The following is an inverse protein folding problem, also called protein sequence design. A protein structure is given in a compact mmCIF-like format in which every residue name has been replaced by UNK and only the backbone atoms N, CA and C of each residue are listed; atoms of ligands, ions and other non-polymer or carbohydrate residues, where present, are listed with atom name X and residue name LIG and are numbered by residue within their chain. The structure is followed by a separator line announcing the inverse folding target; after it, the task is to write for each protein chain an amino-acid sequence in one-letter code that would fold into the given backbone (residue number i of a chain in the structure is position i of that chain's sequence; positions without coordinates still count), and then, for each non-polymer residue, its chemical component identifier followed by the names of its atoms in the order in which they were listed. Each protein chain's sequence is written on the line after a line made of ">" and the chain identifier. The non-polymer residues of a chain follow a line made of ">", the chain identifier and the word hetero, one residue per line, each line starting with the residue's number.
data_IF_266912922460
#
_entry.id   IF_266912922460
#
_cell.length_a   1.000
_cell.length_b   1.000
_cell.length_c   1.000
_cell.angle_alpha   90.00
_cell.angle_beta   90.00
_cell.angle_gamma   90.00
#
_symmetry.space_group_name_H-M   'P 1'
#
loop_
_entity.id
_entity.type
_entity.pdbx_description
1 polymer ?
#
# COMPACT_ATOMS: atom_id res chain seq x y z
N UNK A 1 -28.02 -25.85 -7.95
CA UNK A 1 -27.18 -24.61 -7.71
C UNK A 1 -27.82 -23.43 -7.84
N UNK A 2 -28.74 -22.57 -7.13
CA UNK A 2 -29.17 -21.34 -7.74
C UNK A 2 -28.23 -20.30 -7.37
N UNK A 3 -27.94 -19.61 -8.73
CA UNK A 3 -26.85 -18.48 -8.94
C UNK A 3 -27.53 -17.69 -7.87
N UNK A 4 -26.78 -17.01 -7.16
CA UNK A 4 -27.59 -15.65 -6.39
C UNK A 4 -27.68 -14.85 -7.18
N UNK A 5 -28.75 -13.90 -7.20
CA UNK A 5 -29.34 -12.85 -8.41
C UNK A 5 -27.99 -11.60 -8.31
N UNK A 6 -27.03 -11.29 -7.37
CA UNK A 6 -25.57 -10.54 -7.64
C UNK A 6 -24.70 -11.28 -8.82
N UNK A 7 -24.78 -12.83 -9.00
CA UNK A 7 -24.29 -13.12 -10.04
C UNK A 7 -24.06 -13.20 -11.24
N UNK A 8 -25.49 -12.54 -11.39
CA UNK A 8 -26.02 -12.28 -12.88
C UNK A 8 -25.54 -10.88 -13.53
N UNK A 9 -25.20 -10.27 -12.41
CA UNK A 9 -24.05 -9.19 -13.04
C UNK A 9 -22.64 -9.35 -12.93
N UNK A 10 -21.93 -9.96 -14.19
CA UNK A 10 -20.74 -9.63 -13.53
C UNK A 10 -19.90 -8.54 -13.20
N UNK A 11 -18.83 -8.97 -12.29
CA UNK A 11 -18.20 -7.32 -12.29
C UNK A 11 -18.20 -6.30 -12.74
N UNK A 12 -18.70 -5.07 -11.63
CA UNK A 12 -18.95 -3.32 -12.24
C UNK A 12 -17.76 -2.94 -12.82
N UNK A 13 -17.78 -1.97 -13.84
CA UNK A 13 -16.12 -1.07 -13.43
C UNK A 13 -15.52 -0.93 -12.46
N UNK A 14 -16.33 -0.41 -11.18
CA UNK A 14 -16.02 0.02 -10.27
C UNK A 14 -14.79 -1.56 -9.49
N UNK A 15 -15.31 -2.32 -9.35
CA UNK A 15 -14.60 -3.68 -9.31
C UNK A 15 -13.80 -3.78 -9.67
N UNK A 16 -13.90 -3.92 -11.27
CA UNK A 16 -12.77 -4.20 -12.44
C UNK A 16 -11.60 -3.58 -11.92
N UNK A 17 -11.52 -1.90 -11.62
CA UNK A 17 -10.78 -1.08 -11.31
C UNK A 17 -10.20 -1.25 -9.84
N UNK A 18 -10.87 -1.61 -8.95
CA UNK A 18 -10.06 -2.49 -7.63
C UNK A 18 -9.25 -3.41 -7.77
N UNK A 19 -9.64 -4.67 -9.06
CA UNK A 19 -8.64 -5.51 -9.38
C UNK A 19 -7.44 -5.17 -9.63
N UNK A 20 -7.13 -3.75 -10.86
CA UNK A 20 -6.23 -3.38 -11.38
C UNK A 20 -6.04 -2.64 -10.53
N UNK A 21 -6.26 -2.26 -9.39
CA UNK A 21 -5.46 -1.25 -8.34
C UNK A 21 -4.32 -2.35 -7.56
N UNK A 22 -4.84 -3.49 -7.39
CA UNK A 22 -4.16 -4.46 -6.61
C UNK A 22 -3.19 -5.30 -7.41
N UNK A 23 -3.46 -5.08 -8.96
CA UNK A 23 -2.82 -6.12 -9.37
C UNK A 23 -1.45 -6.41 -9.60
N UNK A 24 -0.58 -4.58 -8.83
CA UNK A 24 0.97 -4.95 -9.11
C UNK A 24 1.48 -5.87 -7.41
N UNK A 25 0.53 -5.79 -6.59
CA UNK A 25 0.95 -6.58 -5.37
C UNK A 25 0.55 -7.83 -5.72
N UNK A 26 -0.47 -8.55 -5.94
CA UNK A 26 -0.63 -9.86 -6.87
C UNK A 26 0.14 -10.07 -7.33
N UNK A 27 0.94 -9.53 -8.50
CA UNK A 27 2.12 -10.02 -9.33
C UNK A 27 3.19 -10.01 -8.64
N UNK A 28 3.64 -8.98 -7.50
CA UNK A 28 4.87 -9.78 -6.31
C UNK A 28 4.78 -10.56 -5.69
N UNK A 29 3.75 -11.18 -5.39
CA UNK A 29 3.30 -12.15 -4.50
C UNK A 29 2.96 -13.69 -5.47
N UNK A 30 3.10 -13.41 -6.24
CA UNK A 30 3.57 -14.87 -7.78
C UNK A 30 4.70 -15.08 -7.86
N UNK A 31 5.56 -13.81 -7.69
CA UNK A 31 6.91 -14.00 -8.23
C UNK A 31 7.50 -14.64 -6.31
N UNK A 32 6.80 -14.41 -5.32
CA UNK A 32 7.59 -14.73 -4.57
C UNK A 32 6.91 -16.22 -4.62
N UNK A 33 5.71 -16.72 -4.77
CA UNK A 33 5.28 -17.65 -4.60
C UNK A 33 6.15 -19.04 -5.94
N UNK A 34 6.28 -18.05 -6.71
CA UNK A 34 7.46 -19.13 -7.71
C UNK A 34 8.29 -19.29 -7.35
N UNK A 35 9.13 -18.30 -6.48
CA UNK A 35 10.53 -18.43 -5.86
C UNK A 35 10.56 -19.41 -4.73
N UNK A 36 9.42 -19.65 -4.01
CA UNK A 36 9.01 -20.70 -2.77
C UNK A 36 9.18 -22.32 -3.56
N UNK A 37 7.87 -21.81 -4.71
CA UNK A 37 7.81 -23.46 -5.19
C UNK A 37 9.23 -23.99 -5.88
N UNK A 38 10.61 -23.08 -6.31
CA UNK A 38 11.58 -23.37 -6.62
C UNK A 38 12.47 -23.93 -5.85
N UNK A 39 12.12 -23.13 -4.50
CA UNK A 39 13.28 -23.72 -3.02
C UNK A 39 12.96 -25.39 -2.94
N UNK A 40 11.15 -25.62 -2.67
CA UNK A 40 10.71 -27.10 -2.55
C UNK A 40 11.29 -28.07 -3.42
N UNK A 41 11.51 -27.81 -5.12
CA UNK A 41 12.18 -28.55 -5.84
C UNK A 41 13.30 -28.48 -5.77
N UNK A 42 14.11 -27.59 -5.62
CA UNK A 42 15.63 -27.65 -5.06
C UNK A 42 15.80 -28.82 -3.77
N UNK A 43 15.06 -28.95 -2.79
CA UNK A 43 15.11 -30.21 -2.31
C UNK A 43 15.52 -31.62 -2.71
N UNK A 44 14.83 -31.83 -3.63
CA UNK A 44 14.58 -33.10 -4.27
C UNK A 44 15.94 -33.59 -5.50
N UNK A 45 16.62 -31.76 -5.24
CA UNK A 45 17.41 -31.92 -6.28
C UNK A 45 18.82 -31.75 -5.63
N UNK A 46 19.04 -31.81 -4.37
CA UNK A 46 20.17 -31.70 -3.79
C UNK A 46 20.42 -30.37 -2.82
N UNK A 47 19.18 -29.77 -2.72
CA UNK A 47 18.95 -28.44 -1.86
C UNK A 47 19.15 -27.84 -2.77
N UNK A 48 18.50 -25.98 -1.69
CA UNK A 48 18.29 -24.63 -2.75
C UNK A 48 20.35 -24.22 -2.93
N UNK A 49 20.33 -23.68 -4.20
CA UNK A 49 21.60 -23.11 -4.09
C UNK A 49 21.52 -21.42 -4.17
N UNK A 50 22.39 -20.94 -3.79
CA UNK A 50 22.57 -19.59 -3.56
C UNK A 50 22.00 -18.84 -4.38
N UNK A 51 21.65 -18.86 -5.44
CA UNK A 51 21.05 -17.95 -6.18
C UNK A 51 19.67 -18.33 -5.99
N UNK A 52 18.86 -19.70 -5.20
CA UNK A 52 17.74 -19.08 -5.18
C UNK A 52 17.17 -18.37 -3.78
N UNK A 53 18.21 -18.42 -3.08
CA UNK A 53 18.09 -17.90 -1.81
C UNK A 53 17.98 -16.04 -2.55
N UNK A 54 18.68 -15.94 -3.51
CA UNK A 54 18.78 -14.22 -3.90
C UNK A 54 17.12 -14.40 -4.18
N UNK A 55 17.01 -14.65 -4.79
CA UNK A 55 15.69 -14.68 -5.86
C UNK A 55 14.71 -14.82 -4.87
N UNK A 56 14.64 -15.51 -3.40
CA UNK A 56 13.43 -15.18 -2.65
C UNK A 56 13.50 -14.17 -1.90
N UNK A 57 14.37 -13.77 -1.49
CA UNK A 57 14.77 -12.22 -0.97
C UNK A 57 14.60 -10.84 -1.67
N UNK A 58 14.81 -10.95 -2.94
CA UNK A 58 14.47 -10.23 -4.17
C UNK A 58 12.57 -9.75 -4.08
N UNK A 59 12.14 -11.32 -4.42
CA UNK A 59 10.71 -11.49 -4.36
C UNK A 59 10.05 -10.76 -2.55
N UNK A 60 10.32 -11.30 -1.83
CA UNK A 60 9.71 -10.81 -0.48
C UNK A 60 10.17 -9.49 -0.11
N UNK A 61 11.30 -8.69 -0.42
CA UNK A 61 11.25 -7.38 -0.71
C UNK A 61 10.43 -6.74 -1.58
N UNK A 62 10.03 -7.23 -2.74
CA UNK A 62 9.18 -6.58 -3.43
C UNK A 62 8.00 -6.59 -3.28
N UNK A 63 7.78 -7.28 -2.56
CA UNK A 63 6.04 -7.74 -1.99
C UNK A 63 6.00 -6.67 -0.88
N UNK A 64 6.98 -6.21 0.11
CA UNK A 64 6.91 -5.57 1.03
C UNK A 64 6.71 -3.99 0.60
N UNK A 65 7.49 -3.84 -0.90
CA UNK A 65 7.49 -2.88 -1.54
C UNK A 65 6.41 -2.07 -2.02
N UNK A 66 5.50 -3.33 -2.63
CA UNK A 66 4.48 -2.83 -3.37
C UNK A 66 3.33 -2.96 -2.31
N UNK A 67 3.07 -3.69 -1.33
CA UNK A 67 2.37 -3.97 -0.29
C UNK A 67 2.31 -2.33 0.60
N UNK A 68 3.69 -1.84 0.54
CA UNK A 68 3.14 -0.45 0.73
C UNK A 68 2.99 0.42 0.18
N UNK A 69 2.74 0.71 -1.18
CA UNK A 69 1.91 1.34 -2.02
C UNK A 69 0.38 1.19 -2.22
N UNK A 70 0.33 -0.55 -2.12
CA UNK A 70 -1.25 -1.08 -2.63
C UNK A 70 -2.24 -0.21 -1.22
N UNK A 71 -1.44 -0.60 0.08
CA UNK A 71 -2.08 -0.04 1.23
C UNK A 71 -2.12 1.25 1.33
N UNK A 72 -1.31 1.83 1.03
CA UNK A 72 -1.20 3.22 1.39
C UNK A 72 -2.17 3.94 0.62
N UNK A 73 -3.12 5.07 0.86
CA UNK A 73 -3.90 5.55 0.26
C UNK A 73 -3.90 6.29 -0.44
N UNK A 74 -4.40 6.36 -1.70
CA UNK A 74 -3.46 7.19 -2.94
C UNK A 74 -3.86 8.76 -2.82
N UNK A 75 -3.98 9.30 -1.73
CA UNK A 75 -4.06 10.37 -1.02
C UNK A 75 -3.45 10.47 0.43
N UNK A 76 -2.32 9.41 0.85
CA UNK A 76 -1.45 9.56 1.86
C UNK A 76 0.20 10.59 1.43
N UNK A 77 0.04 11.43 2.14
CA UNK A 77 0.95 12.47 1.10
C UNK A 77 2.58 12.41 1.34
N UNK A 78 3.00 11.50 2.30
CA UNK A 78 4.22 10.97 2.25
C UNK A 78 4.77 10.08 0.43
N UNK A 79 3.24 9.68 -0.16
CA UNK A 79 3.53 9.57 -1.70
C UNK A 79 3.44 10.87 -2.55
N UNK A 80 3.83 12.03 -2.14
CA UNK A 80 3.02 13.24 -2.83
C UNK A 80 4.58 13.71 -2.83
N UNK A 81 5.81 13.29 -3.40
CA UNK A 81 6.72 13.54 -3.34
C UNK A 81 6.94 14.90 -4.47
N UNK A 82 6.28 14.93 -5.42
CA UNK A 82 6.20 16.06 -6.32
C UNK A 82 5.15 16.81 -6.08
N UNK A 83 4.36 17.12 -5.56
CA UNK A 83 2.88 18.22 -5.76
C UNK A 83 2.90 18.96 -4.29
N UNK A 84 2.93 20.42 -4.52
CA UNK A 84 2.55 21.70 -3.16
C UNK A 84 1.05 20.66 -3.03
N UNK A 85 1.26 20.95 -1.00
CA UNK A 85 0.19 20.75 -0.18
C UNK A 85 -0.15 21.96 -0.26
N UNK A 86 -1.54 22.11 -0.08
CA UNK A 86 -2.12 23.15 0.03
C UNK A 86 -3.10 23.36 1.64
N UNK A 87 -3.00 24.14 2.92
CA UNK A 87 -4.01 24.38 3.89
C UNK A 87 -5.00 24.70 3.44
N UNK A 88 -5.97 23.72 3.55
CA UNK A 88 -7.44 23.83 3.13
C UNK A 88 -8.35 23.87 4.44
N UNK A 89 -7.80 23.36 5.82
CA UNK A 89 -8.27 23.77 6.91
C UNK A 89 -7.85 22.97 8.37
N UNK A 90 -8.20 23.51 9.51
CA UNK A 90 -7.90 22.67 10.50
C UNK A 90 -9.19 22.17 11.24
N UNK A 91 -8.37 20.99 12.12
CA UNK A 91 -9.12 20.07 12.99
C UNK A 91 -9.74 20.24 13.97
N UNK A 92 -9.83 21.59 14.52
CA UNK A 92 -10.49 21.99 15.72
C UNK A 92 -10.33 21.50 16.70
N UNK A 93 -8.77 20.72 16.81
CA UNK A 93 -8.75 20.16 17.50
C UNK A 93 -8.21 20.92 19.29
N UNK A 94 -8.06 22.39 18.86
CA UNK A 94 -7.50 23.33 20.29
C UNK A 94 -5.79 23.63 20.08
N UNK A 95 -5.45 22.54 19.41
CA UNK A 95 -4.03 22.62 18.96
C UNK A 95 -3.18 23.05 17.07
N UNK A 96 -3.96 23.73 16.72
CA UNK A 96 -3.62 24.15 15.67
C UNK A 96 -3.24 23.01 14.57
N UNK A 97 -3.68 22.06 14.25
CA UNK A 97 -3.44 20.82 13.49
C UNK A 97 -4.03 21.31 12.17
N UNK A 98 -3.41 21.38 11.72
CA UNK A 98 -3.13 21.81 9.37
C UNK A 98 -4.03 20.76 8.94
N UNK A 99 -5.53 20.47 7.86
CA UNK A 99 -5.53 19.74 7.15
C UNK A 99 -5.19 20.43 5.73
N UNK A 100 -4.56 19.65 5.19
CA UNK A 100 -3.43 19.85 3.88
C UNK A 100 -4.04 18.41 2.65
N UNK A 101 -4.39 19.18 1.70
CA UNK A 101 -4.42 18.68 0.59
C UNK A 101 -3.86 19.06 -0.61
N UNK A 102 -3.96 18.01 -1.50
CA UNK A 102 -3.15 18.35 -2.78
C UNK A 102 -4.36 18.67 -3.71
N UNK A 103 -4.05 19.83 -3.94
CA UNK A 103 -4.78 19.96 -4.93
C UNK A 103 -4.75 19.42 -6.49
N UNK A 104 -3.86 18.40 -6.62
CA UNK A 104 -3.52 17.76 -7.86
C UNK A 104 -4.22 16.46 -7.84
N UNK A 105 -4.12 15.92 -6.81
CA UNK A 105 -4.59 14.26 -6.67
C UNK A 105 -5.63 14.12 -5.52
N UNK A 106 -5.99 15.93 -4.95
CA UNK A 106 -7.30 15.77 -3.87
C UNK A 106 -6.89 15.09 -3.03
N UNK A 107 -5.71 14.76 -2.51
CA UNK A 107 -5.31 13.67 -1.47
C UNK A 107 -4.95 14.66 -0.14
N UNK A 108 -5.82 13.95 0.76
CA UNK A 108 -6.09 15.05 1.72
C UNK A 108 -4.85 14.49 3.39
N UNK A 109 -4.92 15.02 4.43
CA UNK A 109 -3.88 14.70 5.54
C UNK A 109 -4.29 15.52 6.53
N UNK A 110 -3.84 15.30 8.02
CA UNK A 110 -3.58 16.02 9.07
C UNK A 110 -2.63 16.03 9.40
N UNK A 111 -1.86 17.46 9.52
CA UNK A 111 -0.42 17.81 9.85
C UNK A 111 -0.37 17.83 11.37
N UNK A 112 0.13 17.03 12.06
CA UNK A 112 -0.17 17.30 13.41
C UNK A 112 1.53 17.91 13.97
N UNK A 113 1.40 19.21 14.56
CA UNK A 113 2.50 19.32 15.09
C UNK A 113 2.69 19.42 16.49
N UNK A 114 4.52 19.00 16.49
CA UNK A 114 4.30 18.50 18.20
C UNK A 114 4.66 20.12 19.10
N UNK A 115 4.76 20.83 18.30
CA UNK A 115 5.37 22.37 19.03
C UNK A 115 3.75 23.41 19.51
N UNK A 116 2.86 22.34 18.96
CA UNK A 116 1.44 23.17 19.65
C UNK A 116 0.98 22.05 21.25
N UNK A 117 1.81 21.29 21.08
CA UNK A 117 1.36 20.23 22.45
C UNK A 117 0.15 19.54 21.83
N UNK A 118 -0.28 19.01 20.51
CA UNK A 118 -0.90 17.90 20.15
C UNK A 118 -0.27 16.52 20.68
N UNK A 119 -1.31 15.92 21.22
CA UNK A 119 -1.32 14.36 21.75
C UNK A 119 -0.69 13.83 20.37
N UNK A 120 -1.27 13.86 19.09
CA UNK A 120 -1.39 13.25 18.08
C UNK A 120 -0.25 13.41 17.55
N UNK A 121 0.55 14.53 17.87
CA UNK A 121 2.09 14.80 17.05
C UNK A 121 2.61 14.84 17.99
N UNK A 122 2.30 14.26 19.19
CA UNK A 122 3.39 13.27 20.68
C UNK A 122 3.56 12.08 19.62
N UNK A 123 2.42 11.84 19.62
CA UNK A 123 2.45 10.39 19.48
C UNK A 123 3.43 9.89 18.21
N UNK A 124 3.59 10.58 17.09
CA UNK A 124 3.89 10.59 15.61
C UNK A 124 5.61 10.98 15.69
N UNK A 125 6.06 11.89 16.74
CA UNK A 125 7.85 11.62 17.29
C UNK A 125 8.42 10.99 18.20
N UNK A 126 8.35 9.44 18.08
CA UNK A 126 8.71 8.42 19.18
C UNK A 126 8.18 7.23 18.27
#
# INVERSE_FOLDING_TARGET
>A
MEVSPDDRHGPSVSDLAAIEAEWPLIAAELDLLDAEISLIYAEDHGGPSPLDWRRLRRAEARVTRTATTTVRPSWSADGCMSHRLAVVGWTGCGYGCEIVRCPDCGGEQVLHRTEDWCRAGMAHAA
#
